data_IF_430513998383
#
_entry.id   IF_430513998383
#
_cell.length_a   1.000
_cell.length_b   1.000
_cell.length_c   1.000
_cell.angle_alpha   90.00
_cell.angle_beta   90.00
_cell.angle_gamma   90.00
#
_symmetry.space_group_name_H-M   'P 1'
#
loop_
_entity.id
_entity.type
_entity.pdbx_description
1 polymer ?
#
# COMPACT_ATOMS: atom_id res chain seq x y z
N UNK A 1 -10.94 10.87 6.69
CA UNK A 1 -12.52 11.28 6.65
C UNK A 1 -12.75 12.83 6.20
N UNK A 2 -13.87 13.31 5.70
CA UNK A 2 -14.40 14.85 5.72
C UNK A 2 -15.53 15.15 6.40
N UNK A 3 -15.63 16.29 6.22
CA UNK A 3 -16.90 16.71 7.19
C UNK A 3 -18.19 16.26 6.78
N UNK A 4 -19.05 15.53 7.77
CA UNK A 4 -20.53 15.61 7.35
C UNK A 4 -21.72 15.74 7.94
N UNK A 5 -21.18 16.70 8.49
CA UNK A 5 -21.98 17.03 9.77
C UNK A 5 -22.15 18.39 9.00
N UNK A 6 -24.31 18.83 9.41
CA UNK A 6 -24.13 20.19 9.47
C UNK A 6 -23.98 21.05 7.68
N UNK A 7 -23.74 19.81 6.89
CA UNK A 7 -23.21 20.57 5.86
C UNK A 7 -24.49 21.22 4.59
N UNK A 8 -24.10 22.46 4.05
CA UNK A 8 -25.52 23.11 3.54
C UNK A 8 -24.49 22.72 1.91
N UNK A 9 -26.06 22.21 1.32
CA UNK A 9 -25.72 21.95 -0.47
C UNK A 9 -27.33 22.05 -0.75
N UNK A 10 -26.59 22.25 -2.02
CA UNK A 10 -28.46 22.47 -3.15
C UNK A 10 -29.41 21.43 -2.52
N UNK A 11 -30.57 21.66 -2.99
CA UNK A 11 -31.82 21.67 -2.06
C UNK A 11 -32.78 21.21 -2.75
N UNK A 12 -33.45 20.88 -3.74
CA UNK A 12 -34.89 20.31 -4.12
C UNK A 12 -35.55 20.47 -3.16
N UNK A 13 -36.79 21.29 -3.43
CA UNK A 13 -38.10 21.60 -2.77
C UNK A 13 -38.23 22.05 -1.56
N UNK A 14 -36.64 22.88 -1.47
CA UNK A 14 -36.53 24.10 -0.34
C UNK A 14 -37.55 25.52 -0.85
N UNK A 15 -37.44 26.55 0.10
CA UNK A 15 -37.27 28.17 -0.49
C UNK A 15 -36.18 28.81 -1.10
N UNK A 16 -35.03 28.26 -0.30
CA UNK A 16 -33.60 28.74 -1.08
C UNK A 16 -33.18 27.87 -1.74
N UNK A 17 -33.58 26.93 -2.49
CA UNK A 17 -32.98 26.03 -3.63
C UNK A 17 -31.78 25.11 -2.81
N UNK A 18 -31.41 25.13 -1.72
CA UNK A 18 -30.71 24.35 -0.61
C UNK A 18 -30.56 23.91 0.67
N UNK A 19 -30.08 23.63 1.78
CA UNK A 19 -30.35 22.74 2.87
C UNK A 19 -29.28 22.21 3.69
N UNK A 20 -29.07 22.02 4.89
CA UNK A 20 -28.54 20.92 5.70
C UNK A 20 -28.83 19.73 5.85
N UNK A 21 -27.74 19.10 5.52
CA UNK A 21 -27.60 17.62 5.91
C UNK A 21 -26.60 17.27 5.96
N UNK A 22 -26.96 15.56 6.80
CA UNK A 22 -26.51 15.16 7.57
C UNK A 22 -25.49 13.46 6.88
N UNK A 23 -24.29 13.22 7.02
CA UNK A 23 -24.12 11.66 7.03
C UNK A 23 -23.13 11.44 6.39
N UNK A 24 -22.26 10.04 6.35
CA UNK A 24 -21.15 10.08 5.19
C UNK A 24 -21.17 10.35 3.69
N UNK A 25 -22.57 9.96 3.94
CA UNK A 25 -23.01 10.25 2.05
C UNK A 25 -22.61 11.92 1.57
N UNK A 26 -22.42 13.13 2.95
CA UNK A 26 -21.99 14.26 2.75
C UNK A 26 -20.34 14.39 2.97
N UNK A 27 -19.77 13.54 3.26
CA UNK A 27 -18.45 13.60 3.22
C UNK A 27 -17.84 12.63 2.34
N UNK A 28 -18.50 11.95 1.78
CA UNK A 28 -17.83 11.16 0.04
C UNK A 28 -18.14 12.19 -0.86
N UNK A 29 -18.43 13.50 -1.17
CA UNK A 29 -18.41 14.50 -2.21
C UNK A 29 -17.59 15.22 -2.13
N UNK A 30 -17.14 15.49 -0.94
CA UNK A 30 -15.73 16.44 -0.42
C UNK A 30 -14.51 15.72 -0.91
N UNK A 31 -14.45 14.08 -0.34
CA UNK A 31 -13.37 13.62 -1.06
C UNK A 31 -12.95 13.49 -2.40
N UNK A 32 -14.08 13.36 -3.35
CA UNK A 32 -14.67 13.10 -4.55
C UNK A 32 -14.16 14.77 -5.36
N UNK A 33 -14.62 15.69 -4.54
CA UNK A 33 -13.54 17.10 -5.08
C UNK A 33 -12.26 17.18 -4.89
N UNK A 34 -11.88 16.73 -3.90
CA UNK A 34 -10.25 16.65 -3.55
C UNK A 34 -9.58 16.07 -4.62
N UNK A 35 -9.81 14.40 -4.84
CA UNK A 35 -9.79 13.84 -5.88
C UNK A 35 -9.65 14.46 -7.35
N UNK A 36 -10.35 14.93 -7.73
CA UNK A 36 -10.84 15.79 -9.17
C UNK A 36 -9.83 17.07 -8.94
N UNK A 37 -9.47 17.47 -8.09
CA UNK A 37 -8.66 18.39 -8.06
C UNK A 37 -6.84 18.27 -8.27
N UNK A 38 -6.73 16.93 -7.22
CA UNK A 38 -5.62 17.00 -7.56
C UNK A 38 -5.42 16.03 -9.06
N UNK A 39 -5.92 15.58 -9.49
CA UNK A 39 -6.48 15.14 -10.92
C UNK A 39 -6.25 16.43 -12.10
N UNK A 40 -6.49 16.88 -11.61
CA UNK A 40 -6.46 18.73 -12.75
C UNK A 40 -5.01 18.77 -12.30
N UNK A 41 -4.52 18.83 -11.17
CA UNK A 41 -2.95 19.52 -11.01
C UNK A 41 -2.13 18.35 -11.85
N UNK A 42 -2.19 16.95 -11.66
CA UNK A 42 -1.67 15.91 -12.15
C UNK A 42 -2.28 14.74 -12.73
N UNK A 43 -2.34 14.81 -14.08
CA UNK A 43 -2.94 14.39 -14.71
C UNK A 43 -3.01 12.70 -14.78
N UNK A 44 -1.68 12.11 -14.30
CA UNK A 44 -1.01 10.92 -14.65
C UNK A 44 -1.34 10.38 -13.46
N UNK A 45 -1.88 10.39 -12.54
CA UNK A 45 -1.95 9.81 -11.25
C UNK A 45 -3.09 8.50 -12.05
N UNK A 46 -2.40 7.34 -11.45
CA UNK A 46 -3.82 6.64 -11.66
C UNK A 46 -4.23 6.09 -10.22
N UNK A 47 -5.71 6.07 -10.46
CA UNK A 47 -6.51 5.76 -8.82
C UNK A 47 -5.51 5.41 -7.21
N UNK A 48 -4.79 4.75 -7.80
CA UNK A 48 -3.96 4.35 -6.85
C UNK A 48 -2.87 5.39 -6.06
N UNK A 49 -2.42 6.51 -7.18
CA UNK A 49 -1.21 7.55 -6.94
C UNK A 49 -2.30 8.59 -5.90
N UNK A 50 -4.04 8.85 -6.51
CA UNK A 50 -4.67 9.70 -6.32
C UNK A 50 -4.67 9.74 -4.48
N UNK A 51 -5.36 8.17 -3.98
CA UNK A 51 -5.73 7.65 -2.92
C UNK A 51 -4.54 8.09 -1.70
N UNK A 52 -3.30 7.40 -2.35
CA UNK A 52 -2.13 7.91 -1.80
C UNK A 52 -1.89 9.15 -1.40
N UNK A 53 -1.93 9.72 -2.43
CA UNK A 53 -2.09 11.64 -1.87
C UNK A 53 -2.68 11.90 -0.64
N UNK A 54 -4.15 11.36 -1.29
CA UNK A 54 -5.12 11.65 -0.23
C UNK A 54 -5.02 11.14 1.34
N UNK A 55 -4.27 10.02 1.42
CA UNK A 55 -3.68 9.33 2.62
C UNK A 55 -2.84 10.38 3.39
N UNK A 56 -1.63 10.05 2.61
CA UNK A 56 -0.21 10.56 3.04
C UNK A 56 -0.66 12.19 3.98
N UNK A 57 -1.96 12.66 2.64
CA UNK A 57 -2.05 14.22 3.21
C UNK A 57 -2.68 14.43 4.34
N UNK A 58 -3.38 13.35 4.98
CA UNK A 58 -4.56 13.73 5.74
C UNK A 58 -3.90 14.40 7.10
N UNK A 59 -4.75 15.05 7.94
CA UNK A 59 -4.40 15.74 9.62
C UNK A 59 -4.36 14.25 10.22
N UNK A 60 -3.46 13.98 10.63
CA UNK A 60 -3.47 12.75 11.87
C UNK A 60 -4.37 12.78 12.97
N UNK A 61 -6.02 12.93 12.91
CA UNK A 61 -6.22 13.03 14.12
C UNK A 61 -6.89 11.88 14.91
N UNK A 62 -7.15 12.02 16.29
CA UNK A 62 -7.39 10.88 17.22
C UNK A 62 -6.38 10.12 17.56
N UNK A 63 -6.46 8.72 17.43
CA UNK A 63 -4.62 8.06 18.13
C UNK A 63 -4.20 8.25 16.80
N UNK A 64 -3.04 8.56 17.47
CA UNK A 64 -1.32 8.52 16.56
C UNK A 64 -1.49 7.62 15.09
N UNK A 65 -1.68 7.45 13.72
CA UNK A 65 -1.53 7.07 13.38
C UNK A 65 -2.92 6.18 12.55
N UNK A 66 -3.32 4.96 11.64
CA UNK A 66 -4.57 4.70 11.29
C UNK A 66 -5.27 4.15 12.29
N UNK A 67 -6.69 4.82 12.37
CA UNK A 67 -7.73 4.24 13.17
C UNK A 67 -8.99 3.68 12.36
N UNK A 68 -9.71 3.23 13.16
CA UNK A 68 -10.82 2.69 12.67
C UNK A 68 -12.31 3.76 12.80
N UNK A 69 -11.88 4.94 13.34
CA UNK A 69 -12.75 6.04 13.53
C UNK A 69 -12.38 7.35 12.17
N UNK A 70 -11.11 7.66 12.05
CA UNK A 70 -10.85 8.71 11.33
C UNK A 70 -9.87 7.91 9.99
N UNK A 71 -9.70 6.64 10.11
CA UNK A 71 -8.65 6.12 9.05
C UNK A 71 -7.29 6.89 9.26
N UNK A 72 -6.83 7.73 8.17
CA UNK A 72 -5.61 8.00 8.25
C UNK A 72 -5.79 9.42 8.48
N UNK A 73 -7.15 10.22 8.75
CA UNK A 73 -7.25 11.21 9.24
C UNK A 73 -7.94 12.36 8.90
N UNK A 74 -7.70 13.72 8.85
CA UNK A 74 -8.70 14.29 8.68
C UNK A 74 -8.93 14.83 7.05
N UNK A 75 -9.33 15.15 5.80
CA UNK A 75 -8.40 15.51 4.59
C UNK A 75 -8.13 17.22 4.64
N UNK A 76 -7.17 17.51 3.65
CA UNK A 76 -6.35 18.13 3.84
C UNK A 76 -5.83 18.69 2.62
N UNK A 77 -6.54 19.02 1.66
CA UNK A 77 -6.65 19.76 -0.02
C UNK A 77 -4.68 20.29 0.31
N UNK A 78 -4.76 21.21 0.67
CA UNK A 78 -3.45 22.14 0.46
C UNK A 78 -2.33 21.40 0.87
N UNK A 79 -2.33 20.47 1.87
CA UNK A 79 -1.14 19.04 2.07
C UNK A 79 -1.36 18.82 0.67
N UNK A 80 -2.24 17.82 0.05
CA UNK A 80 -1.97 17.00 -0.66
C UNK A 80 -1.84 17.98 -2.15
N UNK A 81 -2.28 18.87 -2.48
CA UNK A 81 -1.79 20.09 -3.79
C UNK A 81 -0.33 19.83 -3.58
N UNK A 82 0.33 20.54 -2.52
CA UNK A 82 1.85 20.70 -1.75
C UNK A 82 2.75 19.37 -2.28
N UNK A 83 2.24 18.33 -2.27
CA UNK A 83 2.81 16.89 -2.32
C UNK A 83 2.89 16.74 -3.67
N UNK A 84 2.18 17.06 -4.68
CA UNK A 84 1.86 16.96 -5.88
C UNK A 84 2.25 17.97 -6.40
N UNK A 85 3.15 18.98 -5.87
CA UNK A 85 3.54 19.89 -6.69
C UNK A 85 5.34 19.11 -6.07
N UNK A 86 5.42 19.36 -5.02
CA UNK A 86 6.74 18.54 -4.90
C UNK A 86 7.25 17.28 -5.63
N UNK A 87 8.42 17.35 -6.41
CA UNK A 87 8.89 15.75 -6.57
C UNK A 87 9.54 14.63 -5.97
N UNK A 88 8.82 14.48 -4.53
CA UNK A 88 8.47 13.43 -3.28
C UNK A 88 7.70 12.47 -4.16
N UNK A 89 8.01 12.38 -5.17
CA UNK A 89 7.15 11.09 -5.72
C UNK A 89 7.54 9.82 -5.46
N UNK A 90 7.45 9.23 -4.26
CA UNK A 90 7.93 7.77 -3.35
C UNK A 90 6.89 7.24 -3.85
N UNK A 91 6.99 6.54 -4.87
CA UNK A 91 6.54 5.69 -5.94
C UNK A 91 5.99 4.28 -5.81
N UNK A 92 4.94 3.48 -5.93
CA UNK A 92 4.32 2.34 -5.44
C UNK A 92 5.45 1.76 -4.74
N UNK A 93 5.50 0.84 -3.99
CA UNK A 93 6.59 -0.15 -3.70
C UNK A 93 6.73 -1.25 -5.22
N UNK A 94 7.82 -1.22 -5.46
CA UNK A 94 8.02 -1.97 -6.47
C UNK A 94 9.16 -3.04 -6.05
N UNK A 95 9.17 -4.37 -6.35
CA UNK A 95 9.63 -5.38 -6.45
C UNK A 95 10.50 -5.88 -7.83
N UNK A 96 11.72 -5.19 -8.06
CA UNK A 96 12.05 -5.05 -9.15
C UNK A 96 13.04 -6.57 -9.58
N UNK A 97 13.86 -6.87 -8.51
CA UNK A 97 14.38 -8.18 -8.72
C UNK A 97 13.99 -9.34 -7.33
N UNK A 98 14.03 -10.33 -7.62
CA UNK A 98 13.83 -11.83 -7.09
C UNK A 98 14.63 -12.45 -7.11
N UNK A 99 16.33 -12.82 -6.94
CA UNK A 99 16.99 -13.47 -6.78
C UNK A 99 17.24 -14.49 -5.38
N UNK A 100 17.26 -16.22 -5.95
CA UNK A 100 17.09 -16.72 -5.15
C UNK A 100 19.03 -17.17 -5.23
N UNK A 101 19.31 -18.01 -4.24
CA UNK A 101 20.49 -18.59 -4.13
C UNK A 101 20.49 -19.85 -4.74
N UNK A 102 19.58 -20.64 -4.99
CA UNK A 102 19.73 -21.55 -5.71
C UNK A 102 17.97 -21.66 -6.41
N UNK A 103 17.69 -22.27 -7.79
CA UNK A 103 16.26 -22.46 -8.24
C UNK A 103 16.10 -24.04 -7.74
N UNK A 104 16.98 -25.25 -6.81
CA UNK A 104 16.28 -26.38 -6.50
C UNK A 104 16.94 -26.63 -5.55
N UNK A 105 16.38 -27.28 -4.29
CA UNK A 105 17.20 -27.69 -3.21
C UNK A 105 17.09 -29.23 -2.42
N UNK A 106 17.81 -29.76 -1.72
CA UNK A 106 17.25 -31.00 -1.65
C UNK A 106 16.90 -30.16 0.14
N UNK A 107 15.71 -30.78 0.51
CA UNK A 107 15.19 -30.94 1.75
C UNK A 107 15.95 -30.83 2.72
N UNK A 108 16.18 -29.85 3.59
CA UNK A 108 17.23 -29.88 4.74
C UNK A 108 18.53 -28.23 4.40
N UNK A 109 18.41 -28.12 2.94
CA UNK A 109 19.08 -27.22 2.27
C UNK A 109 18.46 -25.51 3.11
N UNK A 110 19.11 -24.62 3.02
CA UNK A 110 18.88 -23.20 3.42
C UNK A 110 18.65 -22.94 1.57
N UNK A 111 17.59 -22.31 1.88
CA UNK A 111 17.46 -20.73 0.93
C UNK A 111 17.74 -19.74 1.26
N UNK A 112 18.46 -18.88 0.31
CA UNK A 112 18.14 -17.56 0.35
C UNK A 112 17.66 -16.46 -0.44
N UNK A 113 16.87 -15.78 -0.12
CA UNK A 113 15.88 -15.04 -0.94
C UNK A 113 16.31 -13.45 -0.67
N UNK A 114 16.97 -13.26 -2.05
CA UNK A 114 17.00 -11.51 -2.30
C UNK A 114 16.40 -10.78 -3.43
N UNK A 115 15.61 -9.58 -2.61
CA UNK A 115 14.68 -9.06 -3.45
C UNK A 115 14.99 -7.74 -3.61
N UNK A 116 15.19 -6.88 -5.06
CA UNK A 116 15.58 -5.68 -5.05
C UNK A 116 14.16 -5.19 -4.74
N UNK A 117 13.78 -3.50 -3.71
CA UNK A 117 12.78 -3.17 -3.52
C UNK A 117 12.96 -2.21 -4.03
N UNK A 118 12.23 -0.87 -4.65
CA UNK A 118 12.14 0.83 -4.26
C UNK A 118 10.70 0.88 -4.32
N UNK A 119 10.98 2.71 -3.95
CA UNK A 119 9.63 2.90 -3.82
C UNK A 119 9.02 3.60 -1.99
N UNK A 120 8.00 3.81 -1.84
CA UNK A 120 7.63 4.15 -0.15
C UNK A 120 7.29 2.41 -0.21
N UNK A 121 8.62 1.90 1.23
CA UNK A 121 8.13 0.66 1.34
C UNK A 121 8.19 0.42 3.04
N UNK A 122 7.65 -0.01 3.69
CA UNK A 122 6.96 0.05 5.09
C UNK A 122 6.94 -1.59 5.39
N UNK A 123 6.72 -2.49 4.74
CA UNK A 123 7.08 -4.21 4.66
C UNK A 123 7.33 -4.84 3.50
N UNK A 124 8.37 -5.96 4.05
CA UNK A 124 8.30 -6.83 2.67
C UNK A 124 8.46 -7.93 3.79
N UNK A 125 8.09 -8.89 2.99
CA UNK A 125 7.67 -10.24 3.20
C UNK A 125 7.97 -11.84 2.05
N UNK A 126 8.40 -12.46 2.42
CA UNK A 126 8.50 -13.25 1.42
C UNK A 126 7.97 -14.57 1.88
N UNK A 127 6.47 -14.63 0.64
CA UNK A 127 5.81 -15.80 0.77
C UNK A 127 6.24 -17.24 -0.08
N UNK A 128 6.47 -18.14 1.15
CA UNK A 128 6.50 -19.63 0.44
C UNK A 128 5.57 -20.26 0.48
N UNK A 129 4.96 -20.67 -0.98
CA UNK A 129 3.58 -20.97 -1.37
C UNK A 129 3.57 -22.87 -1.75
N UNK A 130 3.48 -23.76 -0.92
CA UNK A 130 3.20 -25.03 -1.49
C UNK A 130 1.89 -25.61 -1.41
N UNK A 131 1.63 -26.63 -1.82
CA UNK A 131 0.15 -27.60 -1.93
C UNK A 131 -0.67 -27.83 -0.69
N UNK A 132 0.37 -28.04 0.33
CA UNK A 132 -0.43 -28.27 1.89
C UNK A 132 -0.33 -26.90 2.69
N UNK A 133 0.92 -25.91 2.49
CA UNK A 133 1.68 -25.27 3.46
C UNK A 133 2.26 -23.92 2.50
N UNK A 134 1.47 -22.47 3.37
CA UNK A 134 2.15 -21.51 2.80
C UNK A 134 3.00 -20.57 4.34
N UNK A 135 3.97 -19.83 3.71
CA UNK A 135 4.43 -19.59 5.23
C UNK A 135 4.70 -17.78 5.11
N UNK A 136 4.50 -16.84 5.90
CA UNK A 136 5.44 -15.78 5.20
C UNK A 136 6.42 -15.36 6.09
N UNK A 137 7.70 -14.99 5.71
CA UNK A 137 8.99 -14.22 6.79
C UNK A 137 8.59 -13.65 5.89
N UNK A 138 8.77 -11.91 7.49
CA UNK A 138 9.98 -11.10 7.12
C UNK A 138 10.86 -10.65 6.69
N UNK A 139 11.40 -10.07 5.51
CA UNK A 139 12.71 -9.51 4.78
C UNK A 139 13.24 -8.65 5.66
N UNK A 140 14.53 -8.16 5.54
CA UNK A 140 14.78 -7.61 6.17
C UNK A 140 16.15 -6.41 4.95
N UNK A 141 16.05 -5.37 4.69
CA UNK A 141 17.31 -4.67 4.19
C UNK A 141 18.24 -4.35 5.66
N UNK A 142 19.67 -4.18 5.53
CA UNK A 142 20.54 -4.37 6.92
C UNK A 142 21.02 -3.13 6.58
N UNK A 143 21.63 -2.40 5.01
CA UNK A 143 22.06 -1.46 4.83
C UNK A 143 21.48 -0.51 4.49
N UNK A 144 20.20 -0.14 4.16
CA UNK A 144 19.28 0.33 4.06
C UNK A 144 19.91 0.76 1.53
N UNK A 145 20.11 -0.16 1.22
CA UNK A 145 20.29 -0.23 -0.44
C UNK A 145 19.29 -0.25 -0.98
N UNK A 146 18.03 -0.59 -0.86
CA UNK A 146 16.99 -1.39 -1.16
C UNK A 146 16.66 -3.05 -1.66
N UNK A 147 17.56 -3.80 -0.75
CA UNK A 147 18.16 -5.24 -0.60
C UNK A 147 17.44 -5.52 0.18
N UNK A 148 16.22 -5.92 0.03
CA UNK A 148 15.85 -6.98 1.02
C UNK A 148 16.30 -8.26 1.01
N UNK A 149 16.67 -8.55 2.39
CA UNK A 149 17.18 -10.42 2.53
C UNK A 149 16.01 -11.28 3.54
N UNK A 150 15.95 -12.17 2.85
CA UNK A 150 14.90 -13.51 3.70
C UNK A 150 16.01 -14.82 3.88
N UNK A 151 15.08 -15.65 4.58
CA UNK A 151 15.65 -17.09 4.55
C UNK A 151 14.76 -18.02 5.29
N UNK A 152 14.79 -18.76 4.08
CA UNK A 152 13.88 -20.34 4.42
C UNK A 152 14.32 -21.42 4.63
N UNK A 153 13.89 -21.59 5.82
CA UNK A 153 14.10 -23.34 6.42
C UNK A 153 13.46 -24.52 5.37
N UNK A 154 14.24 -24.92 4.80
CA UNK A 154 13.33 -26.09 4.01
C UNK A 154 13.43 -27.79 4.92
N UNK A 155 14.24 -27.61 5.93
CA UNK A 155 13.99 -29.08 6.42
C UNK A 155 12.74 -29.36 6.91
N UNK A 156 11.96 -28.69 7.11
CA UNK A 156 10.33 -29.09 7.98
C UNK A 156 9.32 -29.20 6.32
N UNK A 157 9.79 -29.17 5.10
CA UNK A 157 8.71 -29.15 3.82
C UNK A 157 8.96 -30.26 3.59
N UNK A 158 8.20 -30.68 2.58
CA UNK A 158 8.18 -32.17 1.95
C UNK A 158 8.67 -31.53 0.64
N UNK A 159 9.33 -32.63 -0.47
CA UNK A 159 9.79 -32.61 -1.47
C UNK A 159 8.04 -32.43 -2.53
N UNK A 160 8.56 -31.33 -3.61
CA UNK A 160 7.41 -30.63 -4.32
C UNK A 160 8.06 -29.53 -4.81
N UNK A 161 6.79 -29.69 -6.08
CA UNK A 161 6.88 -27.66 -6.37
C UNK A 161 6.35 -27.04 -5.37
N UNK A 162 7.26 -25.72 -5.34
CA UNK A 162 6.64 -24.64 -4.73
C UNK A 162 6.89 -23.32 -5.15
N UNK A 163 5.54 -21.89 -4.97
CA UNK A 163 6.10 -20.28 -5.67
C UNK A 163 6.53 -20.01 -4.26
N UNK A 164 7.97 -18.85 -4.42
CA UNK A 164 8.45 -18.06 -3.73
C UNK A 164 8.10 -16.96 -4.10
N UNK A 165 6.96 -15.89 -3.52
CA UNK A 165 6.70 -14.32 -4.12
C UNK A 165 7.11 -13.51 -2.93
N UNK A 166 7.67 -12.55 -3.45
CA UNK A 166 8.00 -11.49 -2.32
C UNK A 166 7.17 -9.96 -2.93
N UNK A 167 6.47 -9.88 -1.57
CA UNK A 167 5.21 -8.60 -1.56
C UNK A 167 6.20 -7.93 -0.78
N UNK A 168 5.99 -6.63 -1.38
CA UNK A 168 6.34 -5.79 -0.95
C UNK A 168 4.87 -4.59 -0.82
N UNK A 169 4.64 -3.94 0.92
CA UNK A 169 3.69 -2.99 0.87
C UNK A 169 4.20 -1.75 1.25
N UNK A 170 3.46 -0.75 1.30
CA UNK A 170 3.26 0.55 1.85
C UNK A 170 2.34 0.88 3.12
N UNK A 171 2.34 2.07 3.53
CA UNK A 171 1.68 2.32 4.87
C UNK A 171 0.38 2.86 4.07
N UNK A 172 0.06 3.23 3.07
CA UNK A 172 -0.90 3.56 2.60
C UNK A 172 -1.62 2.46 1.44
N UNK A 173 -1.90 0.99 2.01
CA UNK A 173 -1.89 -0.10 0.87
C UNK A 173 -1.15 -0.30 -0.16
N UNK A 174 -0.74 0.65 -0.93
CA UNK A 174 -0.10 0.06 -2.00
C UNK A 174 0.81 -0.96 -1.89
N UNK A 175 0.96 -2.18 -3.04
CA UNK A 175 1.69 -3.09 -3.05
C UNK A 175 1.71 -3.61 -4.28
N UNK A 176 3.22 -4.46 -4.36
CA UNK A 176 3.89 -4.78 -5.36
C UNK A 176 3.94 -6.31 -4.94
N UNK A 177 3.93 -7.58 -6.36
CA UNK A 177 4.21 -8.82 -5.62
C UNK A 177 4.94 -9.32 -7.28
N UNK A 178 6.18 -10.07 -6.83
CA UNK A 178 6.88 -11.03 -8.02
C UNK A 178 7.28 -12.15 -7.22
N UNK A 179 6.70 -13.20 -8.07
CA UNK A 179 6.53 -14.55 -8.11
C UNK A 179 7.76 -15.36 -8.73
N UNK A 180 8.25 -16.70 -8.00
CA UNK A 180 9.74 -17.40 -9.06
C UNK A 180 8.97 -18.56 -8.34
N UNK A 181 9.09 -19.39 -9.51
CA UNK A 181 9.67 -21.08 -9.22
C UNK A 181 10.03 -21.99 -8.56
N UNK A 182 9.70 -23.11 -7.63
CA UNK A 182 11.37 -23.48 -6.83
C UNK A 182 11.07 -24.89 -6.88
N UNK A 183 11.64 -26.16 -6.87
CA UNK A 183 11.67 -27.23 -6.66
C UNK A 183 12.74 -27.80 -5.70
N UNK A 184 11.96 -28.46 -4.39
CA UNK A 184 12.57 -29.38 -3.42
C UNK A 184 12.62 -30.93 -3.72
N UNK A 185 13.21 -31.16 -3.62
CA UNK A 185 13.69 -32.59 -4.02
C UNK A 185 13.79 -33.33 -2.59
#
# INVERSE_FOLDING_TARGET
MAVGVNVTSARSGTLRGEGNMDGTSMAAPQVAGAAAVILEKQPTLDPAGVKRVLLRSADDVGLSGPDNNYGYGALNLSAALSRVEGSEDRSDPEVFSLDLSRSKAMTGDPVMIEAGVSGDVSDVEVHVIGEEREIRIPMRDFDGNGVYTGRWETRFWAPGEYSIAVEAADPFGGRDTTAVPFVLT
#
